data_IF_056333146018
#
_entry.id   IF_056333146018
#
_cell.length_a   1.000
_cell.length_b   1.000
_cell.length_c   1.000
_cell.angle_alpha   90.00
_cell.angle_beta   90.00
_cell.angle_gamma   90.00
#
_symmetry.space_group_name_H-M   'P 1'
#
loop_
_entity.id
_entity.type
_entity.pdbx_description
1 polymer ?
#
# COMPACT_ATOMS: atom_id res chain seq x y z
N UNK A 1 -27.53 34.89 -28.97
CA UNK A 1 -27.90 34.50 -27.03
C UNK A 1 -27.32 32.53 -27.51
N UNK A 2 -26.57 32.53 -27.01
CA UNK A 2 -25.79 31.52 -26.84
C UNK A 2 -26.63 30.28 -26.09
N UNK A 3 -27.59 29.53 -27.07
CA UNK A 3 -28.10 28.26 -26.51
C UNK A 3 -27.73 27.11 -25.64
N UNK A 4 -25.95 27.22 -25.53
CA UNK A 4 -26.00 26.17 -24.80
C UNK A 4 -25.80 27.00 -22.96
N UNK A 5 -25.74 27.69 -22.58
CA UNK A 5 -25.44 28.71 -21.91
C UNK A 5 -27.07 29.13 -21.32
N UNK A 6 -28.14 29.16 -21.58
CA UNK A 6 -29.05 29.49 -21.41
C UNK A 6 -29.91 28.63 -20.09
N UNK A 7 -29.82 27.53 -19.96
CA UNK A 7 -30.40 26.67 -19.08
C UNK A 7 -29.61 27.21 -17.73
N UNK A 8 -28.05 26.91 -17.60
CA UNK A 8 -27.54 27.59 -16.32
C UNK A 8 -27.82 29.13 -16.16
N UNK A 9 -27.97 29.95 -17.22
CA UNK A 9 -28.13 31.33 -16.96
C UNK A 9 -29.56 31.06 -15.89
N UNK A 10 -30.57 30.62 -16.85
CA UNK A 10 -31.53 30.76 -15.96
C UNK A 10 -31.73 30.37 -14.50
N UNK A 11 -31.14 28.93 -14.08
CA UNK A 11 -31.12 28.69 -12.77
C UNK A 11 -30.01 30.14 -11.99
N UNK A 12 -29.29 29.97 -12.22
CA UNK A 12 -28.63 30.75 -11.59
C UNK A 12 -29.21 32.38 -11.33
N UNK A 13 -29.50 32.84 -12.20
CA UNK A 13 -30.54 33.99 -11.88
C UNK A 13 -31.51 33.88 -10.75
N UNK A 14 -31.79 32.75 -10.44
CA UNK A 14 -32.92 32.33 -9.19
C UNK A 14 -32.19 32.61 -7.85
N UNK A 15 -30.93 32.35 -8.29
CA UNK A 15 -30.07 31.75 -6.72
C UNK A 15 -29.72 33.35 -6.24
N UNK A 16 -30.02 33.60 -4.68
CA UNK A 16 -28.92 34.23 -4.21
C UNK A 16 -27.32 33.97 -4.00
N UNK A 17 -26.88 35.22 -3.64
CA UNK A 17 -25.58 34.76 -4.48
C UNK A 17 -24.53 34.07 -3.51
N UNK A 18 -25.12 33.91 -2.40
CA UNK A 18 -25.18 32.91 -1.38
C UNK A 18 -24.88 31.73 -1.86
N UNK A 19 -26.64 31.23 -2.56
CA UNK A 19 -26.67 30.26 -3.29
C UNK A 19 -25.73 29.93 -4.26
N UNK A 20 -25.65 30.17 -5.13
CA UNK A 20 -24.70 30.71 -6.53
C UNK A 20 -23.15 29.57 -6.16
N UNK A 21 -22.90 30.72 -4.58
CA UNK A 21 -21.69 30.30 -4.13
C UNK A 21 -21.65 28.53 -4.22
N UNK A 22 -22.50 28.46 -2.60
CA UNK A 22 -22.76 27.30 -2.32
C UNK A 22 -22.87 26.37 -3.06
N UNK A 23 -23.78 26.12 -4.11
CA UNK A 23 -23.87 25.39 -5.71
C UNK A 23 -22.55 25.06 -6.07
N UNK A 24 -21.76 26.14 -6.45
CA UNK A 24 -20.03 26.12 -7.40
C UNK A 24 -19.24 25.55 -6.57
N UNK A 25 -19.36 25.80 -5.05
CA UNK A 25 -18.24 24.85 -4.22
C UNK A 25 -18.63 23.63 -4.16
N UNK A 26 -19.69 23.33 -3.96
CA UNK A 26 -20.10 21.91 -3.89
C UNK A 26 -19.33 21.10 -5.47
N UNK A 27 -19.95 21.45 -6.45
CA UNK A 27 -19.61 20.68 -7.67
C UNK A 27 -18.18 20.79 -7.42
N UNK A 28 -17.48 21.75 -6.84
CA UNK A 28 -15.52 21.04 -7.06
C UNK A 28 -15.07 20.02 -5.72
N UNK A 29 -15.82 20.55 -4.76
CA UNK A 29 -15.36 19.92 -3.31
C UNK A 29 -15.96 18.41 -3.51
N UNK A 30 -17.25 18.03 -3.81
CA UNK A 30 -17.33 16.79 -3.98
C UNK A 30 -16.97 16.04 -4.65
N UNK A 31 -16.14 15.41 -5.76
CA UNK A 31 -15.67 15.00 -6.82
C UNK A 31 -13.99 15.05 -6.26
N UNK A 32 -13.80 15.81 -5.66
CA UNK A 32 -12.47 16.19 -5.19
C UNK A 32 -12.12 15.36 -3.35
N UNK A 33 -13.19 14.99 -2.89
CA UNK A 33 -13.69 14.02 -1.73
C UNK A 33 -13.77 13.18 -1.94
N UNK A 34 -14.34 12.80 -2.71
CA UNK A 34 -14.73 11.09 -3.60
C UNK A 34 -13.60 10.74 -4.35
N UNK A 35 -12.61 11.30 -5.07
CA UNK A 35 -11.29 10.80 -5.06
C UNK A 35 -10.21 10.85 -4.43
N UNK A 36 -10.46 11.58 -2.74
CA UNK A 36 -9.25 11.16 -1.96
C UNK A 36 -10.11 9.99 -1.72
N UNK A 37 -11.23 9.88 -1.11
CA UNK A 37 -11.81 8.26 -0.67
C UNK A 37 -11.29 7.17 -1.52
N UNK A 38 -11.63 7.27 -3.09
CA UNK A 38 -11.60 6.08 -3.31
C UNK A 38 -10.13 6.34 -3.33
N UNK A 39 -9.03 6.93 -3.93
CA UNK A 39 -7.39 6.98 -3.15
C UNK A 39 -7.20 6.41 -1.92
N UNK A 40 -7.72 6.66 -1.36
CA UNK A 40 -7.52 6.09 0.46
C UNK A 40 -7.95 4.61 0.43
N UNK A 41 -9.06 4.21 -0.15
CA UNK A 41 -9.12 3.06 -0.11
C UNK A 41 -8.56 2.57 -0.99
N UNK A 42 -8.03 2.66 -1.92
CA UNK A 42 -7.03 2.11 -2.80
C UNK A 42 -5.44 1.67 -2.25
N UNK A 43 -5.05 2.87 -1.52
CA UNK A 43 -3.79 2.46 -0.42
C UNK A 43 -4.32 1.80 0.87
N UNK A 44 -5.53 1.39 1.46
CA UNK A 44 -5.97 0.99 2.44
C UNK A 44 -6.09 -0.75 1.85
N UNK A 45 -6.33 -1.20 0.78
CA UNK A 45 -6.19 -2.38 0.48
C UNK A 45 -4.62 -2.91 -0.33
N UNK A 46 -4.31 -1.72 -0.52
CA UNK A 46 -2.46 -2.14 -0.70
C UNK A 46 -1.76 -2.80 0.88
N UNK A 47 -2.14 -1.71 1.75
CA UNK A 47 -1.38 -1.78 3.41
C UNK A 47 -2.45 -3.51 3.68
N UNK A 48 -3.32 -4.15 3.22
CA UNK A 48 -4.07 -4.74 4.14
C UNK A 48 -3.27 -5.96 3.34
N UNK A 49 -3.30 -5.64 1.97
CA UNK A 49 -2.74 -6.52 1.18
C UNK A 49 -1.20 -7.54 1.70
N UNK A 50 0.00 -6.02 2.12
CA UNK A 50 1.16 -6.53 1.94
C UNK A 50 0.85 -7.13 4.03
N UNK A 51 0.17 -6.55 4.68
CA UNK A 51 0.02 -7.10 6.48
C UNK A 51 -0.11 -8.38 6.32
N UNK A 52 -1.27 -8.91 5.38
CA UNK A 52 -1.65 -10.42 5.16
C UNK A 52 -0.45 -11.58 4.66
N UNK A 53 0.12 -10.62 3.64
CA UNK A 53 1.37 -11.04 3.09
C UNK A 53 2.21 -11.55 4.43
N UNK A 54 2.65 -10.36 5.34
CA UNK A 54 3.59 -10.46 6.54
C UNK A 54 3.13 -11.96 7.61
N UNK A 55 1.80 -11.49 7.71
CA UNK A 55 0.60 -12.98 8.04
C UNK A 55 1.74 -14.37 7.76
N UNK A 56 1.53 -14.51 6.19
CA UNK A 56 1.84 -15.48 5.76
C UNK A 56 3.67 -15.82 6.28
N UNK A 57 4.32 -14.80 6.16
CA UNK A 57 5.65 -15.33 6.53
C UNK A 57 5.72 -15.69 8.14
N UNK A 58 4.77 -14.88 9.21
CA UNK A 58 4.50 -15.05 10.36
C UNK A 58 4.91 -16.68 10.80
N UNK A 59 3.51 -16.87 10.20
CA UNK A 59 3.63 -18.51 9.99
C UNK A 59 4.36 -19.39 9.57
N UNK A 60 5.31 -19.28 8.85
CA UNK A 60 5.98 -19.49 7.86
C UNK A 60 7.39 -19.81 8.52
N UNK A 61 7.68 -18.69 9.49
CA UNK A 61 9.23 -18.88 10.08
C UNK A 61 9.21 -20.00 11.26
N UNK A 62 8.20 -20.32 12.23
CA UNK A 62 7.91 -21.57 12.75
C UNK A 62 7.90 -23.14 11.92
N UNK A 63 7.35 -22.96 11.07
CA UNK A 63 6.74 -23.86 9.84
C UNK A 63 8.40 -24.38 9.39
N UNK A 64 9.31 -23.73 9.25
CA UNK A 64 10.61 -23.85 8.65
C UNK A 64 11.32 -24.55 9.48
N UNK A 65 11.60 -24.16 10.80
CA UNK A 65 12.23 -25.01 12.00
C UNK A 65 11.34 -26.70 11.94
N UNK A 66 10.41 -26.60 11.82
CA UNK A 66 9.78 -28.04 11.66
C UNK A 66 10.28 -28.69 10.74
N UNK A 67 10.06 -28.18 9.45
CA UNK A 67 10.89 -29.08 8.52
C UNK A 67 12.41 -29.23 8.10
N UNK A 68 13.05 -28.07 8.99
CA UNK A 68 14.35 -28.86 9.47
C UNK A 68 14.90 -30.16 10.85
N UNK A 69 13.65 -30.46 11.50
CA UNK A 69 13.68 -31.12 12.61
C UNK A 69 12.96 -32.36 12.46
N UNK A 70 12.04 -32.58 11.27
CA UNK A 70 11.50 -33.84 11.26
C UNK A 70 12.47 -34.92 10.22
N UNK A 71 12.80 -34.33 9.54
CA UNK A 71 13.93 -34.58 8.73
C UNK A 71 14.87 -35.21 9.23
N UNK A 72 15.92 -34.62 10.47
CA UNK A 72 16.79 -35.06 10.81
C UNK A 72 16.25 -36.43 12.32
N UNK A 73 15.15 -35.91 12.60
CA UNK A 73 14.22 -37.21 13.62
C UNK A 73 14.30 -38.97 12.47
N UNK A 74 13.69 -38.53 11.10
CA UNK A 74 13.81 -39.76 10.14
C UNK A 74 15.08 -40.39 10.70
N UNK A 75 16.05 -39.28 9.83
CA UNK A 75 17.04 -39.92 9.70
C UNK A 75 18.16 -40.98 11.12
N UNK A 76 17.99 -40.09 12.10
CA UNK A 76 18.06 -41.37 13.15
C UNK A 76 17.60 -42.07 13.70
N UNK A 77 15.85 -42.05 13.32
CA UNK A 77 14.67 -42.66 13.78
C UNK A 77 15.46 -44.59 12.62
N UNK A 78 15.63 -44.01 11.35
CA UNK A 78 16.46 -45.05 10.47
C UNK A 78 17.50 -45.77 10.98
N UNK A 79 18.60 -44.78 11.56
CA UNK A 79 19.80 -45.19 11.89
C UNK A 79 19.28 -46.29 12.80
N UNK A 80 18.63 -45.93 14.03
CA UNK A 80 18.04 -46.59 15.11
C UNK A 80 17.85 -48.04 14.57
N UNK A 81 16.68 -48.78 14.03
CA UNK A 81 15.80 -49.04 13.52
C UNK A 81 16.62 -50.06 12.94
N UNK A 82 17.85 -49.39 12.16
CA UNK A 82 18.84 -50.44 11.18
C UNK A 82 20.14 -50.98 12.05
N UNK A 83 19.62 -50.70 13.80
CA UNK A 83 20.42 -51.26 14.52
C UNK A 83 22.30 -50.27 15.02
N UNK A 84 21.78 -49.12 14.69
CA UNK A 84 22.94 -48.38 15.32
C UNK A 84 22.94 -47.68 16.76
N UNK A 85 23.54 -47.94 17.04
CA UNK A 85 23.36 -48.08 19.45
C UNK A 85 24.02 -46.55 18.84
N UNK A 86 23.80 -45.80 20.39
CA UNK A 86 23.80 -43.75 20.64
C UNK A 86 22.40 -43.28 19.94
N UNK A 87 21.51 -43.64 18.87
CA UNK A 87 21.00 -42.54 18.59
C UNK A 87 19.56 -42.35 19.38
N UNK A 88 19.55 -43.20 20.12
CA UNK A 88 17.77 -43.23 20.73
C UNK A 88 17.70 -41.87 22.09
N UNK A 89 18.73 -41.72 22.70
CA UNK A 89 18.53 -40.53 23.00
C UNK A 89 19.04 -39.02 22.49
N UNK A 90 19.44 -39.08 21.32
CA UNK A 90 19.49 -37.75 20.03
C UNK A 90 17.81 -37.79 19.70
N UNK A 91 17.31 -39.32 19.51
CA UNK A 91 16.04 -39.13 19.09
C UNK A 91 14.62 -38.37 19.67
N UNK A 92 15.21 -39.14 21.21
CA UNK A 92 14.11 -38.36 22.19
C UNK A 92 14.83 -36.85 22.43
N UNK A 93 15.29 -36.20 22.43
CA UNK A 93 16.31 -34.69 22.52
C UNK A 93 15.29 -34.07 21.28
N UNK A 94 15.62 -34.45 19.71
CA UNK A 94 14.96 -34.18 18.84
C UNK A 94 13.35 -34.20 18.85
N UNK A 95 12.92 -34.62 19.63
CA UNK A 95 11.00 -35.07 20.02
C UNK A 95 11.04 -33.72 20.75
N UNK A 96 12.02 -33.60 21.39
CA UNK A 96 11.59 -32.20 22.42
C UNK A 96 11.56 -31.40 21.82
N UNK A 97 12.98 -30.79 20.57
CA UNK A 97 13.26 -29.14 19.64
C UNK A 97 11.97 -29.61 18.55
N UNK A 98 11.23 -30.69 18.48
CA UNK A 98 9.95 -30.93 17.43
C UNK A 98 8.54 -30.48 17.93
N UNK A 99 8.52 -30.60 19.46
CA UNK A 99 7.54 -30.26 20.17
C UNK A 99 7.69 -28.44 20.79
N UNK A 100 8.59 -28.33 20.92
CA UNK A 100 8.95 -26.78 20.70
C UNK A 100 8.54 -26.33 19.41
N UNK A 101 9.04 -26.41 18.12
CA UNK A 101 8.79 -26.36 17.06
C UNK A 101 7.01 -26.12 17.02
N UNK A 102 6.23 -27.17 17.26
CA UNK A 102 4.67 -27.43 17.49
C UNK A 102 3.83 -26.59 17.97
N UNK A 103 4.66 -26.33 19.50
CA UNK A 103 4.31 -25.26 20.51
C UNK A 103 4.82 -23.33 19.52
N UNK A 104 5.34 -23.33 18.52
CA UNK A 104 5.59 -21.69 18.26
C UNK A 104 4.55 -21.91 16.97
N UNK A 105 4.51 -22.84 16.25
CA UNK A 105 3.18 -23.32 14.77
C UNK A 105 1.70 -23.14 15.81
N UNK A 106 1.55 -23.69 17.14
CA UNK A 106 0.22 -23.60 17.52
C UNK A 106 -0.14 -21.95 18.00
N UNK A 107 0.96 -21.62 18.46
CA UNK A 107 0.75 -20.17 18.75
C UNK A 107 0.54 -18.72 17.85
N UNK A 108 1.19 -19.46 16.16
CA UNK A 108 0.67 -18.61 15.08
C UNK A 108 -0.85 -19.38 14.38
N UNK A 109 -0.92 -20.81 14.71
CA UNK A 109 -2.27 -21.13 14.04
C UNK A 109 -3.32 -20.49 14.98
N UNK A 110 -2.85 -20.33 16.37
CA UNK A 110 -4.02 -19.44 17.33
C UNK A 110 -4.39 -17.90 17.08
N UNK A 111 -3.32 -17.51 16.38
CA UNK A 111 -3.62 -15.74 15.61
C UNK A 111 -4.21 -15.93 14.07
N UNK A 112 -3.87 -16.92 13.75
CA UNK A 112 -3.56 -16.51 12.08
C UNK A 112 -4.67 -17.54 11.36
N UNK A 113 -4.90 -18.64 11.48
CA UNK A 113 -4.78 -19.96 11.30
C UNK A 113 -6.53 -20.14 10.77
N UNK A 114 -7.22 -18.99 11.27
CA UNK A 114 -8.56 -19.35 10.85
C UNK A 114 -8.71 -18.32 9.67
N UNK A 115 -7.73 -17.18 9.61
CA UNK A 115 -8.13 -16.37 8.39
C UNK A 115 -7.05 -16.87 7.06
N UNK A 116 -5.74 -17.78 7.38
CA UNK A 116 -5.17 -18.64 6.22
C UNK A 116 -5.87 -19.91 5.95
N UNK A 117 -6.58 -20.31 6.50
CA UNK A 117 -7.79 -21.44 6.44
C UNK A 117 -6.76 -22.72 6.92
N UNK A 118 -5.58 -22.47 7.81
CA UNK A 118 -4.62 -23.93 7.91
C UNK A 118 -4.69 -24.65 9.13
N UNK A 119 -5.66 -24.33 9.93
CA UNK A 119 -6.29 -25.21 11.54
C UNK A 119 -6.00 -26.39 11.48
N UNK A 120 -7.27 -26.98 9.99
CA UNK A 120 -7.64 -28.25 9.78
C UNK A 120 -6.14 -28.79 9.29
N UNK A 121 -5.41 -28.40 8.64
CA UNK A 121 -4.67 -29.30 7.75
C UNK A 121 -3.43 -29.20 9.34
N UNK A 122 -3.14 -28.20 9.88
CA UNK A 122 -1.83 -28.08 11.11
C UNK A 122 -2.29 -29.54 12.11
N UNK A 123 -4.07 -29.56 12.37
CA UNK A 123 -4.72 -30.56 13.14
C UNK A 123 -4.16 -31.67 12.51
N UNK A 124 -4.00 -32.12 11.47
CA UNK A 124 -4.49 -33.52 11.20
C UNK A 124 -2.45 -33.68 11.19
N UNK A 125 -1.80 -33.15 10.74
CA UNK A 125 0.20 -33.10 10.76
C UNK A 125 0.09 -33.24 12.11
N UNK A 126 -0.36 -32.55 13.13
CA UNK A 126 -0.08 -32.70 14.64
C UNK A 126 -0.54 -34.65 14.77
N UNK A 127 -1.44 -34.91 14.63
CA UNK A 127 -2.21 -35.57 14.76
C UNK A 127 -1.11 -37.14 14.23
N UNK A 128 -0.55 -37.02 13.06
CA UNK A 128 -0.11 -37.85 12.36
C UNK A 128 1.49 -37.70 12.94
N UNK A 129 2.11 -37.17 13.51
CA UNK A 129 3.00 -36.44 14.21
C UNK A 129 3.01 -37.47 15.40
N UNK A 130 1.97 -37.62 16.03
CA UNK A 130 1.60 -37.99 17.39
C UNK A 130 1.74 -39.48 17.16
N UNK A 131 1.13 -40.08 16.41
CA UNK A 131 1.43 -41.60 16.30
C UNK A 131 2.48 -41.78 15.87
N UNK A 132 3.14 -41.21 14.54
CA UNK A 132 4.95 -41.52 14.52
C UNK A 132 5.29 -41.35 15.74
N UNK A 133 5.36 -40.58 16.42
CA UNK A 133 5.92 -39.97 17.59
C UNK A 133 5.91 -41.14 18.75
N UNK A 134 4.87 -41.79 18.86
CA UNK A 134 4.48 -42.88 19.37
C UNK A 134 4.79 -44.46 19.12
N UNK A 135 4.85 -44.44 17.47
CA UNK A 135 4.71 -46.24 17.07
C UNK A 135 6.30 -46.28 16.43
N UNK A 136 6.78 -45.05 15.99
CA UNK A 136 8.24 -45.29 15.55
C UNK A 136 9.30 -46.37 16.10
N UNK A 137 9.49 -46.75 16.99
CA UNK A 137 10.30 -47.73 17.58
C UNK A 137 9.83 -48.81 17.39
N UNK A 138 8.86 -49.04 16.95
CA UNK A 138 7.76 -50.76 16.66
C UNK A 138 7.37 -51.33 15.23
N UNK A 139 8.29 -49.88 14.23
CA UNK A 139 7.89 -50.07 12.66
C UNK A 139 9.05 -50.81 12.44
N UNK A 140 9.04 -51.35 11.12
CA UNK A 140 10.57 -51.47 10.64
C UNK A 140 10.92 -50.05 9.80
N UNK A 141 12.31 -50.02 9.95
CA UNK A 141 12.82 -48.68 9.21
C UNK A 141 12.66 -48.05 8.08
N UNK A 142 11.93 -49.19 7.09
CA UNK A 142 11.37 -48.81 5.78
C UNK A 142 10.03 -48.24 6.04
N UNK A 143 9.17 -48.55 6.76
CA UNK A 143 7.72 -48.33 7.01
C UNK A 143 7.97 -46.89 7.96
N UNK A 144 8.66 -46.71 9.25
CA UNK A 144 9.38 -45.79 9.92
C UNK A 144 9.79 -44.18 8.77
N UNK A 145 10.62 -44.75 7.64
CA UNK A 145 11.27 -43.68 6.77
C UNK A 145 9.88 -43.40 5.87
N UNK A 146 8.98 -44.32 5.09
CA UNK A 146 7.76 -43.53 4.49
C UNK A 146 6.94 -42.84 4.74
N UNK A 147 6.52 -43.09 6.63
CA UNK A 147 5.74 -42.29 7.20
C UNK A 147 6.29 -41.17 7.62
N UNK A 148 7.32 -40.78 7.66
CA UNK A 148 8.35 -39.67 8.09
C UNK A 148 8.09 -38.81 6.50
N UNK A 149 8.73 -39.07 5.82
CA UNK A 149 8.76 -38.75 4.46
C UNK A 149 7.02 -38.34 3.78
N UNK A 150 6.38 -38.97 3.97
CA UNK A 150 4.78 -38.28 3.79
C UNK A 150 4.23 -37.50 4.98
N UNK A 151 4.70 -36.78 5.99
CA UNK A 151 4.66 -36.31 7.42
C UNK A 151 5.42 -35.01 7.04
N UNK A 152 6.55 -34.89 6.06
CA UNK A 152 6.87 -33.73 5.57
C UNK A 152 6.37 -33.28 4.69
N UNK A 153 5.83 -34.21 3.56
CA UNK A 153 5.89 -33.56 2.55
C UNK A 153 4.41 -32.90 2.23
N UNK A 154 3.51 -33.34 3.99
CA UNK A 154 2.37 -32.74 4.69
C UNK A 154 2.70 -31.43 5.15
N UNK A 155 3.72 -31.13 5.57
CA UNK A 155 4.39 -30.16 5.96
C UNK A 155 4.37 -28.98 4.87
N UNK A 156 5.36 -29.30 4.06
CA UNK A 156 5.66 -28.77 2.53
C UNK A 156 4.14 -28.36 2.45
N UNK A 157 3.19 -28.71 1.69
CA UNK A 157 2.01 -28.70 1.37
C UNK A 157 1.31 -27.62 2.37
N UNK A 158 1.38 -27.36 3.94
CA UNK A 158 0.69 -26.29 4.68
C UNK A 158 1.49 -25.34 4.53
N UNK A 159 3.42 -25.64 3.81
CA UNK A 159 3.97 -24.26 3.63
C UNK A 159 3.57 -23.73 2.76
N UNK A 160 2.63 -24.24 1.12
CA UNK A 160 2.39 -23.44 0.38
C UNK A 160 1.11 -23.21 0.53
N UNK A 161 -0.11 -23.56 1.09
CA UNK A 161 -1.17 -23.00 1.57
C UNK A 161 -1.10 -22.36 2.46
N UNK A 162 -0.37 -21.92 3.40
CA UNK A 162 -0.48 -20.85 4.42
C UNK A 162 0.10 -19.87 2.96
N UNK A 163 0.95 -19.90 2.25
CA UNK A 163 1.80 -18.56 1.02
C UNK A 163 0.60 -18.50 0.41
N UNK A 164 -0.39 -19.40 -0.15
CA UNK A 164 -1.41 -19.02 -1.30
C UNK A 164 -2.62 -18.04 -0.65
N UNK A 165 -3.22 -18.37 1.18
CA UNK A 165 -3.78 -17.69 1.35
C UNK A 165 -3.75 -16.72 2.34
N UNK A 166 -1.82 -16.45 2.36
CA UNK A 166 -1.61 -15.09 2.51
C UNK A 166 -1.65 -14.30 1.24
N UNK A 167 -1.64 -14.70 0.09
CA UNK A 167 -1.46 -13.95 -0.62
C UNK A 167 0.21 -13.96 -1.60
N UNK A 168 0.80 -13.94 -0.72
CA UNK A 168 2.47 -14.10 -0.58
C UNK A 168 3.12 -14.55 -1.84
N UNK A 169 2.06 -15.61 -2.87
CA UNK A 169 2.78 -15.80 -4.12
C UNK A 169 2.04 -15.39 -5.08
N UNK A 170 1.60 -13.92 -5.05
CA UNK A 170 0.66 -13.46 -5.72
C UNK A 170 1.61 -11.44 -5.62
N UNK A 171 2.58 -11.71 -5.05
CA UNK A 171 3.30 -10.18 -5.00
C UNK A 171 3.52 -9.96 -5.87
N UNK A 172 3.00 -8.32 -6.92
CA UNK A 172 3.34 -7.91 -7.91
C UNK A 172 4.91 -7.41 -7.82
N UNK A 173 5.24 -6.92 -7.01
CA UNK A 173 7.32 -6.57 -7.13
C UNK A 173 7.62 -7.92 -7.45
N UNK A 174 9.01 -7.71 -8.35
CA UNK A 174 9.82 -8.73 -8.68
C UNK A 174 10.65 -9.54 -7.87
N UNK A 175 11.55 -8.31 -6.81
CA UNK A 175 12.18 -8.72 -5.97
C UNK A 175 11.46 -9.40 -5.16
N UNK A 176 10.26 -9.17 -4.18
CA UNK A 176 10.16 -9.88 -3.27
C UNK A 176 9.37 -11.17 -3.97
N UNK A 177 8.61 -11.29 -5.12
CA UNK A 177 8.37 -12.65 -5.65
C UNK A 177 9.18 -13.65 -5.85
N UNK A 178 10.45 -13.26 -6.35
CA UNK A 178 12.10 -13.96 -6.43
C UNK A 178 12.13 -14.67 -4.79
N UNK A 179 12.06 -13.70 -4.05
CA UNK A 179 12.17 -14.32 -2.35
C UNK A 179 11.29 -15.40 -2.35
N UNK A 180 10.27 -14.89 -2.48
CA UNK A 180 8.74 -15.76 -1.72
C UNK A 180 8.82 -17.49 -2.80
N UNK A 181 9.23 -16.82 -4.22
CA UNK A 181 9.48 -18.00 -4.96
C UNK A 181 10.74 -19.10 -4.33
N UNK A 182 11.95 -19.07 -3.87
CA UNK A 182 13.20 -19.19 -3.48
C UNK A 182 12.62 -20.35 -2.09
N UNK A 183 11.72 -19.02 -0.73
CA UNK A 183 11.83 -19.99 -0.04
C UNK A 183 10.18 -21.03 0.47
N UNK A 184 9.05 -20.74 -0.56
CA UNK A 184 7.86 -21.49 -0.40
C UNK A 184 8.41 -22.73 -1.46
N UNK A 185 8.84 -22.45 -2.85
CA UNK A 185 8.73 -23.37 -3.76
C UNK A 185 9.83 -24.04 -4.27
N UNK A 186 11.42 -23.60 -4.01
CA UNK A 186 12.63 -24.18 -3.96
C UNK A 186 13.27 -24.83 -3.07
N UNK A 187 13.74 -23.84 -2.55
CA UNK A 187 14.57 -24.50 -1.06
C UNK A 187 14.02 -25.27 -0.19
N UNK A 188 12.78 -25.45 -0.02
CA UNK A 188 12.11 -26.59 0.64
C UNK A 188 12.34 -28.17 0.63
N UNK A 189 12.56 -28.19 -1.26
CA UNK A 189 12.66 -28.58 -2.33
C UNK A 189 13.86 -29.43 -2.56
N UNK A 190 15.45 -28.70 -2.45
CA UNK A 190 16.50 -28.64 -2.62
C UNK A 190 16.52 -29.37 -1.23
N UNK A 191 16.86 -28.68 0.05
CA UNK A 191 16.79 -29.39 1.35
C UNK A 191 16.69 -30.98 2.08
N UNK A 192 14.88 -31.21 1.35
CA UNK A 192 14.49 -32.27 1.84
C UNK A 192 14.66 -33.38 0.24
N UNK A 193 15.34 -33.39 -0.86
CA UNK A 193 15.68 -34.47 -1.25
C UNK A 193 17.41 -34.64 -1.75
N UNK A 194 18.10 -33.05 -1.00
CA UNK A 194 19.12 -33.44 -0.07
C UNK A 194 18.92 -34.14 0.97
N UNK A 195 18.39 -34.13 1.86
CA UNK A 195 17.70 -34.99 2.63
C UNK A 195 18.11 -36.49 2.74
N UNK A 196 17.08 -36.60 1.75
CA UNK A 196 16.88 -37.63 1.38
C UNK A 196 18.21 -38.64 0.35
N UNK A 197 19.15 -37.73 -0.47
CA UNK A 197 20.53 -38.22 -1.41
C UNK A 197 21.50 -38.37 0.20
N UNK A 198 21.14 -37.41 1.06
CA UNK A 198 22.70 -37.91 2.10
C UNK A 198 22.23 -39.18 2.69
N UNK A 199 20.63 -39.56 3.41
CA UNK A 199 20.43 -40.99 4.19
C UNK A 199 20.75 -42.15 3.16
N UNK A 200 20.17 -42.23 2.04
CA UNK A 200 20.43 -43.03 0.34
C UNK A 200 22.00 -43.17 0.46
N UNK A 201 22.68 -42.10 -0.18
CA UNK A 201 23.58 -42.06 -0.34
C UNK A 201 25.17 -42.62 1.06
N UNK A 202 24.55 -42.39 1.90
CA UNK A 202 25.46 -43.10 3.40
C UNK A 202 25.53 -43.90 3.33
N UNK A 203 23.96 -44.49 3.10
CA UNK A 203 23.83 -46.31 3.51
C UNK A 203 24.45 -46.82 1.83
N UNK A 204 24.76 -46.10 0.53
CA UNK A 204 25.55 -46.45 -0.62
C UNK A 204 27.14 -47.02 0.12
N UNK A 205 27.59 -45.81 0.51
CA UNK A 205 29.01 -45.87 1.34
C UNK A 205 28.99 -46.80 2.10
N UNK A 206 28.01 -46.74 3.17
CA UNK A 206 28.41 -48.04 4.22
C UNK A 206 27.82 -49.41 3.53
N UNK A 207 27.59 -49.48 2.66
CA UNK A 207 27.82 -50.90 1.59
C UNK A 207 28.60 -51.08 1.20
N UNK A 208 29.58 -50.42 0.30
CA UNK A 208 30.88 -50.29 -0.47
C UNK A 208 30.10 -51.22 -1.98
N UNK A 209 28.69 -50.82 -2.09
CA UNK A 209 28.35 -51.39 -3.23
C UNK A 209 27.27 -50.85 -3.97
N UNK A 210 26.51 -50.21 -5.54
CA UNK A 210 26.20 -49.43 -5.88
C UNK A 210 25.10 -50.22 -6.75
N UNK A 211 24.14 -49.88 -6.96
CA UNK A 211 22.78 -51.03 -7.61
C UNK A 211 22.36 -50.19 -8.92
N UNK A 212 22.33 -50.47 -9.85
CA UNK A 212 21.66 -49.66 -10.73
C UNK A 212 20.62 -49.05 -10.47
N UNK A 213 19.56 -49.92 -9.73
CA UNK A 213 18.56 -49.08 -9.10
C UNK A 213 18.59 -47.94 -8.35
N UNK A 214 20.24 -47.90 -6.94
CA UNK A 214 20.66 -47.15 -6.11
C UNK A 214 20.74 -45.73 -7.29
N UNK A 215 21.31 -46.63 -8.30
CA UNK A 215 22.24 -44.71 -9.30
C UNK A 215 20.88 -44.43 -10.02
N UNK A 216 19.68 -44.63 -10.18
CA UNK A 216 18.90 -43.75 -10.91
C UNK A 216 17.63 -42.99 -9.73
N UNK A 217 17.95 -43.86 -8.64
CA UNK A 217 17.21 -43.04 -7.44
C UNK A 217 18.20 -41.87 -7.36
N UNK A 218 19.55 -42.12 -7.06
CA UNK A 218 20.26 -40.71 -6.62
C UNK A 218 20.45 -40.05 -7.79
N UNK A 219 20.54 -40.22 -9.07
CA UNK A 219 20.42 -39.32 -10.31
C UNK A 219 19.59 -38.58 -10.12
N UNK A 220 17.83 -39.19 -10.21
CA UNK A 220 16.57 -38.36 -9.91
C UNK A 220 16.90 -37.47 -8.93
N UNK A 221 17.29 -37.54 -7.77
CA UNK A 221 17.32 -36.42 -6.42
C UNK A 221 18.56 -35.65 -6.86
N UNK A 222 19.74 -36.19 -7.35
CA UNK A 222 20.72 -35.31 -7.67
C UNK A 222 19.92 -33.97 -8.92
N UNK A 223 19.84 -34.26 -9.63
CA UNK A 223 19.02 -33.62 -10.66
C UNK A 223 17.66 -32.58 -10.36
N UNK A 224 16.84 -32.77 -9.52
CA UNK A 224 15.95 -32.27 -8.64
C UNK A 224 16.62 -31.13 -7.97
N UNK A 225 17.74 -31.66 -7.15
CA UNK A 225 18.42 -30.86 -6.00
C UNK A 225 19.35 -29.63 -7.14
N UNK A 226 19.87 -29.93 -8.18
CA UNK A 226 20.51 -29.27 -9.52
C UNK A 226 19.74 -28.12 -10.06
N UNK A 227 18.54 -28.93 -10.39
CA UNK A 227 17.50 -28.13 -11.10
C UNK A 227 16.58 -26.70 -9.93
N UNK A 228 16.40 -27.61 -8.91
CA UNK A 228 15.58 -26.40 -8.04
C UNK A 228 16.58 -25.25 -7.28
N UNK A 229 17.78 -25.73 -7.59
CA UNK A 229 19.11 -24.90 -6.93
C UNK A 229 19.79 -23.81 -7.69
N UNK A 230 19.47 -23.98 -9.22
CA UNK A 230 19.67 -23.31 -10.56
C UNK A 230 18.44 -22.12 -10.61
N UNK A 231 17.71 -22.62 -10.36
CA UNK A 231 16.15 -21.83 -10.37
C UNK A 231 15.90 -20.97 -9.80
N UNK A 232 16.18 -21.33 -8.31
CA UNK A 232 16.47 -20.45 -7.23
C UNK A 232 17.60 -19.23 -6.72
N UNK A 233 18.82 -19.62 -7.44
CA UNK A 233 19.75 -18.43 -8.18
C UNK A 233 19.87 -17.56 -8.94
N UNK A 234 19.09 -18.46 -10.36
CA UNK A 234 18.46 -17.82 -11.26
C UNK A 234 17.75 -16.32 -10.58
N UNK A 235 16.53 -17.14 -9.98
CA UNK A 235 15.15 -15.77 -8.97
C UNK A 235 15.83 -14.93 -8.14
N UNK A 236 17.01 -15.21 -7.58
CA UNK A 236 17.34 -14.63 -6.73
C UNK A 236 18.84 -13.73 -7.08
N UNK A 237 19.28 -13.92 -8.41
CA UNK A 237 19.96 -12.86 -9.27
C UNK A 237 19.01 -11.32 -9.96
N UNK A 238 17.96 -12.26 -10.54
CA UNK A 238 16.83 -11.27 -11.01
C UNK A 238 16.17 -10.57 -9.76
N UNK A 239 16.24 -10.57 -8.47
CA UNK A 239 15.75 -9.66 -7.34
C UNK A 239 16.79 -8.75 -7.38
N UNK A 240 18.31 -8.99 -7.19
CA UNK A 240 19.46 -8.38 -7.38
C UNK A 240 19.55 -7.27 -8.19
N UNK A 241 18.99 -7.29 -9.82
CA UNK A 241 19.32 -6.44 -10.37
C UNK A 241 17.57 -5.41 -10.01
N UNK A 242 16.81 -5.82 -9.79
CA UNK A 242 15.65 -4.77 -9.18
C UNK A 242 16.07 -4.18 -7.90
N UNK A 243 16.69 -4.96 -6.67
CA UNK A 243 17.09 -4.49 -5.58
C UNK A 243 18.56 -4.50 -5.44
N UNK A 244 19.25 -4.02 -5.58
CA UNK A 244 20.58 -3.82 -4.89
C UNK A 244 20.54 -3.99 -3.76
N UNK A 245 20.03 -3.79 -2.55
CA UNK A 245 20.22 -3.69 -1.34
C UNK A 245 19.85 -5.39 -0.94
N UNK A 246 19.26 -5.96 -1.31
CA UNK A 246 19.41 -7.24 -1.44
C UNK A 246 20.64 -8.04 -1.43
N UNK A 247 21.05 -7.67 -2.90
CA UNK A 247 22.77 -8.73 -3.36
C UNK A 247 23.60 -8.32 -2.17
N UNK A 248 24.07 -7.14 -1.44
CA UNK A 248 24.79 -6.98 -0.38
C UNK A 248 24.78 -7.59 0.58
N UNK A 249 23.50 -8.19 0.50
CA UNK A 249 22.61 -9.46 2.37
C UNK A 249 22.73 -10.20 1.91
N UNK A 250 22.54 -11.04 0.52
CA UNK A 250 22.26 -12.24 0.27
C UNK A 250 23.30 -13.05 -0.88
N UNK A 251 23.75 -11.97 -1.57
CA UNK A 251 24.95 -12.99 -2.52
C UNK A 251 25.94 -13.90 -1.69
N UNK A 252 26.47 -13.32 -0.46
CA UNK A 252 27.42 -14.06 0.57
C UNK A 252 26.70 -15.19 0.77
N UNK A 253 25.92 -15.53 1.44
CA UNK A 253 24.90 -16.29 1.82
C UNK A 253 24.11 -17.60 0.96
N UNK A 254 24.15 -16.58 -0.18
CA UNK A 254 23.85 -17.61 -1.63
C UNK A 254 24.74 -18.17 -2.03
N UNK A 255 25.90 -17.76 -2.36
CA UNK A 255 26.92 -18.21 -2.89
C UNK A 255 27.90 -19.52 -1.35
N UNK A 256 27.54 -19.28 -0.57
CA UNK A 256 27.62 -20.33 0.43
C UNK A 256 26.95 -21.42 0.13
N UNK A 257 25.76 -21.41 -0.14
CA UNK A 257 24.92 -22.61 -0.22
C UNK A 257 24.76 -23.04 -1.37
N UNK A 258 25.17 -22.29 -2.61
CA UNK A 258 25.27 -22.97 -3.46
C UNK A 258 26.79 -24.18 -3.94
N UNK A 259 27.59 -23.32 -3.23
CA UNK A 259 29.17 -23.85 -2.89
C UNK A 259 29.04 -25.47 -2.32
N UNK A 260 28.09 -25.24 -1.05
CA UNK A 260 28.10 -26.56 -0.23
C UNK A 260 27.19 -27.25 -1.09
N UNK A 261 26.08 -27.13 -2.04
CA UNK A 261 25.23 -27.74 -2.36
C UNK A 261 26.00 -28.47 -3.50
N UNK A 262 26.64 -27.69 -4.58
CA UNK A 262 27.02 -28.20 -5.57
C UNK A 262 27.98 -29.08 -5.50
N UNK A 263 28.81 -29.12 -4.40
CA UNK A 263 29.85 -29.75 -3.77
C UNK A 263 29.09 -31.36 -3.71
N UNK A 264 28.44 -31.06 -2.71
CA UNK A 264 27.96 -32.91 -2.55
C UNK A 264 26.79 -32.94 -3.76
N UNK A 265 26.70 -32.30 -4.30
CA UNK A 265 26.00 -33.43 -5.84
C UNK A 265 27.71 -33.61 -6.70
N UNK A 266 28.20 -33.28 -6.41
CA UNK A 266 29.68 -33.66 -7.39
C UNK A 266 29.81 -34.56 -7.09
N UNK A 267 30.87 -34.63 -5.08
CA UNK A 267 30.96 -35.81 -4.41
C UNK A 267 30.11 -37.05 -4.44
N UNK A 268 28.60 -36.54 -4.76
CA UNK A 268 27.42 -37.99 -4.72
C UNK A 268 28.04 -38.75 -6.03
N UNK A 269 28.03 -37.68 -7.17
CA UNK A 269 27.84 -38.05 -8.50
C UNK A 269 29.43 -39.28 -8.43
N UNK A 270 30.65 -38.32 -8.30
CA UNK A 270 32.41 -38.81 -8.65
C UNK A 270 32.39 -40.38 -7.50
N UNK A 271 32.06 -39.56 -6.43
CA UNK A 271 32.42 -41.18 -5.58
C UNK A 271 31.38 -42.15 -4.79
N UNK A 272 30.39 -42.17 -5.31
CA UNK A 272 29.76 -43.31 -5.18
C UNK A 272 28.45 -43.74 -6.45
N UNK A 273 28.68 -43.02 -8.00
CA UNK A 273 27.98 -43.56 -8.93
C UNK A 273 29.35 -43.69 -9.75
N UNK A 274 29.98 -42.71 -10.08
CA UNK A 274 31.18 -42.94 -11.26
C UNK A 274 32.12 -43.94 -11.15
N UNK A 275 32.41 -44.57 -9.77
CA UNK A 275 33.59 -45.20 -9.75
C UNK A 275 33.07 -46.70 -9.31
N UNK A 276 34.08 -47.61 -9.76
CA UNK A 276 34.12 -48.74 -9.85
C UNK A 276 34.77 -49.01 -8.07
N UNK A 277 35.28 -48.39 -7.31
CA UNK A 277 35.75 -48.55 -6.05
C UNK A 277 35.20 -47.63 -5.11
N UNK A 278 34.04 -47.95 -4.14
CA UNK A 278 33.49 -46.73 -3.19
C UNK A 278 34.14 -46.92 -1.82
N UNK A 279 35.15 -45.82 -1.54
CA UNK A 279 35.87 -45.84 -0.66
C UNK A 279 35.67 -44.83 -0.11
N UNK A 280 34.48 -43.72 0.03
CA UNK A 280 34.34 -42.58 0.62
C UNK A 280 33.54 -43.24 2.18
N UNK A 281 33.85 -42.58 3.22
CA UNK A 281 33.68 -43.00 4.59
C UNK A 281 32.47 -42.24 4.96
N UNK A 282 30.82 -43.03 5.32
CA UNK A 282 29.66 -42.55 5.24
C UNK A 282 29.66 -41.34 5.93
N UNK A 283 30.14 -41.53 7.15
CA UNK A 283 30.01 -40.31 7.91
C UNK A 283 30.49 -38.82 7.41
N UNK A 284 31.67 -38.91 6.90
CA UNK A 284 31.89 -38.07 5.93
C UNK A 284 31.08 -37.42 5.11
N UNK A 285 30.63 -38.25 4.44
CA UNK A 285 29.30 -38.52 2.90
C UNK A 285 28.49 -37.40 3.91
N UNK A 286 27.75 -37.94 4.74
CA UNK A 286 26.68 -37.80 5.55
C UNK A 286 26.70 -36.07 6.51
N UNK A 287 28.64 -35.99 6.60
CA UNK A 287 28.58 -34.92 7.03
C UNK A 287 28.28 -33.38 6.59
N UNK A 288 29.01 -33.95 5.27
CA UNK A 288 28.86 -33.12 3.85
C UNK A 288 27.49 -32.44 3.24
N UNK A 289 26.71 -33.50 3.32
CA UNK A 289 25.38 -33.46 2.87
C UNK A 289 24.18 -32.58 3.94
N UNK A 290 24.88 -32.77 5.41
CA UNK A 290 24.22 -31.74 6.30
C UNK A 290 24.64 -30.68 6.17
N UNK A 291 25.84 -30.38 6.00
CA UNK A 291 26.70 -29.00 5.84
C UNK A 291 26.04 -28.37 4.68
N UNK A 292 26.18 -28.43 3.20
CA UNK A 292 25.01 -28.19 2.40
C UNK A 292 23.69 -27.90 2.80
N UNK A 293 22.44 -28.52 3.32
CA UNK A 293 21.24 -28.87 4.36
C UNK A 293 21.17 -27.49 5.12
N UNK A 294 22.36 -27.47 5.81
CA UNK A 294 22.29 -26.13 7.22
C UNK A 294 23.20 -25.06 6.16
N UNK A 295 23.92 -25.16 5.12
CA UNK A 295 24.13 -23.65 4.28
C UNK A 295 22.59 -22.93 3.94
N UNK A 296 21.94 -24.28 2.78
CA UNK A 296 20.72 -23.99 2.38
C UNK A 296 19.38 -23.40 3.96
N UNK A 297 19.77 -23.94 4.38
CA UNK A 297 18.52 -23.17 5.35
C UNK A 297 19.17 -21.77 6.55
N UNK A 298 20.60 -21.77 6.43
CA UNK A 298 20.81 -20.19 6.86
C UNK A 298 20.28 -19.56 5.56
N UNK A 299 21.02 -19.83 4.38
CA UNK A 299 20.12 -19.04 3.62
C UNK A 299 18.45 -18.30 3.73
N UNK A 300 17.78 -19.84 3.64
CA UNK A 300 16.58 -19.07 3.91
C UNK A 300 16.09 -18.48 4.93
N UNK A 301 16.95 -18.75 6.28
CA UNK A 301 16.47 -17.46 7.16
C UNK A 301 16.44 -16.26 6.92
N UNK A 302 17.58 -16.02 6.11
CA UNK A 302 18.10 -14.39 5.54
C UNK A 302 16.65 -14.47 5.15
N UNK A 303 16.46 -14.77 3.80
CA UNK A 303 15.79 -14.52 2.26
C UNK A 303 14.51 -14.22 3.27
N UNK A 304 13.94 -14.69 4.46
CA UNK A 304 12.51 -14.94 4.99
C UNK A 304 12.62 -13.68 5.74
N UNK A 305 13.88 -13.07 6.18
CA UNK A 305 13.57 -12.29 7.01
C UNK A 305 13.93 -10.81 6.16
N UNK A 306 14.42 -10.88 5.07
CA UNK A 306 14.63 -9.65 3.95
C UNK A 306 13.39 -9.84 3.43
N UNK A 307 12.39 -10.60 2.89
CA UNK A 307 10.99 -10.79 2.80
C UNK A 307 10.46 -10.23 3.40
N UNK A 308 10.53 -10.25 4.72
CA UNK A 308 9.09 -9.54 6.01
C UNK A 308 9.83 -7.93 6.05
N UNK A 309 11.24 -7.35 5.74
CA UNK A 309 11.95 -6.20 5.85
C UNK A 309 11.71 -5.32 4.34
N UNK A 310 10.94 -6.26 3.31
CA UNK A 310 10.62 -5.64 2.04
C UNK A 310 9.39 -5.26 2.37
N UNK A 311 8.53 -6.27 2.80
CA UNK A 311 6.83 -5.72 3.25
C UNK A 311 6.54 -4.55 3.99
N UNK A 312 7.63 -4.56 5.26
CA UNK A 312 7.10 -3.40 5.85
C UNK A 312 7.72 -2.19 5.51
N UNK A 313 8.91 -1.81 5.07
CA UNK A 313 9.25 -0.62 3.68
C UNK A 313 7.98 -0.45 3.15
N UNK A 314 7.45 -1.49 2.35
CA UNK A 314 6.05 -0.94 1.68
C UNK A 314 5.11 -0.43 2.28
N UNK A 315 4.67 -1.08 3.35
CA UNK A 315 3.40 -0.87 3.99
C UNK A 315 4.05 0.87 4.60
N UNK A 316 5.31 0.56 5.00
CA UNK A 316 5.55 1.87 5.43
C UNK A 316 5.35 3.08 4.58
N UNK A 317 5.74 2.99 3.25
CA UNK A 317 5.45 3.33 1.86
C UNK A 317 4.70 4.11 1.74
N UNK A 318 2.82 2.74 1.45
CA UNK A 318 1.90 3.69 1.70
C UNK A 318 1.53 4.67 2.54
N UNK A 319 1.65 3.86 3.29
CA UNK A 319 1.50 4.69 4.87
C UNK A 319 1.64 6.41 4.60
N UNK A 320 3.05 6.31 4.48
CA UNK A 320 3.15 7.52 4.24
C UNK A 320 3.10 8.47 3.09
N UNK A 321 2.65 7.95 1.76
CA UNK A 321 1.92 8.05 0.97
C UNK A 321 0.71 8.81 1.14
N UNK A 322 0.03 8.12 1.66
CA UNK A 322 -1.58 7.89 1.84
C UNK A 322 -1.91 9.38 3.28
N UNK A 323 -1.04 9.80 4.05
CA UNK A 323 -1.08 11.02 4.56
C UNK A 323 -0.13 11.84 3.91
N UNK A 324 1.13 11.62 3.17
CA UNK A 324 1.68 13.14 2.28
C UNK A 324 0.26 13.46 1.33
N UNK A 325 -0.84 12.68 0.57
CA UNK A 325 -1.28 13.10 -0.24
C UNK A 325 -2.76 13.76 0.53
N UNK A 326 -3.09 12.95 1.59
CA UNK A 326 -4.08 13.45 2.17
C UNK A 326 -4.15 14.92 2.99
N UNK A 327 -2.74 15.20 3.23
CA UNK A 327 -2.15 16.55 3.86
C UNK A 327 -2.18 17.66 2.76
N UNK A 328 -1.83 17.09 1.83
CA UNK A 328 -1.85 18.27 0.66
C UNK A 328 -3.14 18.85 -0.08
N UNK A 329 -4.40 17.81 0.03
CA UNK A 329 -5.56 17.95 -0.73
C UNK A 329 -6.05 18.58 0.55
N UNK A 330 -5.93 18.44 2.01
CA UNK A 330 -6.70 19.43 3.25
C UNK A 330 -5.95 20.19 3.31
N UNK A 331 -4.98 20.69 2.77
CA UNK A 331 -3.86 22.22 2.68
C UNK A 331 -4.67 22.68 1.72
N UNK A 332 -5.18 22.09 0.78
CA UNK A 332 -5.71 22.71 -1.00
C UNK A 332 -6.57 23.16 -0.60
N UNK A 333 -7.96 22.44 0.12
CA UNK A 333 -9.58 22.49 0.24
C UNK A 333 -9.33 23.75 1.78
N UNK A 334 -8.66 23.54 2.39
CA UNK A 334 -8.49 25.44 3.36
C UNK A 334 -7.89 25.93 2.48
N UNK A 335 -6.98 26.30 1.93
CA UNK A 335 -6.72 27.53 1.25
C UNK A 335 -7.57 28.30 0.01
N UNK A 336 -8.85 27.17 -0.54
CA UNK A 336 -9.56 27.28 -1.53
C UNK A 336 -10.65 28.02 -1.09
N UNK A 337 -11.27 27.34 1.03
CA UNK A 337 -11.88 28.05 1.52
C UNK A 337 -11.61 29.07 1.95
N UNK A 338 -10.39 29.50 2.22
CA UNK A 338 -10.06 30.93 2.98
C UNK A 338 -10.41 31.79 2.17
N UNK A 339 -9.72 31.58 0.73
CA UNK A 339 -10.35 32.09 -0.78
C UNK A 339 -11.23 32.80 -0.62
N UNK A 340 -12.13 31.71 -1.02
CA UNK A 340 -13.38 31.56 -1.12
C UNK A 340 -14.01 32.84 0.04
N UNK A 341 -14.00 32.09 1.25
CA UNK A 341 -14.64 33.57 2.38
C UNK A 341 -14.14 34.62 2.33
N UNK A 342 -12.60 34.94 1.32
CA UNK A 342 -12.33 36.14 1.67
C UNK A 342 -12.79 36.82 0.32
N UNK A 343 -13.41 36.10 -0.87
CA UNK A 343 -14.00 36.79 -1.72
C UNK A 343 -15.64 36.89 -1.76
N UNK A 344 -16.20 36.18 -1.47
CA UNK A 344 -17.18 35.82 -0.77
C UNK A 344 -17.92 37.47 0.02
N UNK A 345 -16.59 37.82 0.89
CA UNK A 345 -17.02 39.13 1.89
C UNK A 345 -16.57 40.01 1.11
N UNK A 346 -15.82 40.12 0.21
CA UNK A 346 -15.60 41.24 -0.60
C UNK A 346 -16.49 41.76 -1.20
N UNK A 347 -17.27 40.98 -2.60
CA UNK A 347 -18.23 40.87 -3.08
C UNK A 347 -20.08 41.67 -2.36
N UNK A 348 -20.17 40.34 -1.50
CA UNK A 348 -20.79 40.84 -0.50
C UNK A 348 -20.90 42.82 -0.18
N UNK A 349 -19.82 43.22 0.75
CA UNK A 349 -19.77 44.18 1.16
C UNK A 349 -20.03 45.71 -0.42
N UNK A 350 -19.15 45.15 -1.22
CA UNK A 350 -19.70 45.94 -2.67
C UNK A 350 -20.85 46.10 -3.39
N UNK A 351 -21.51 45.04 -3.13
CA UNK A 351 -22.88 45.03 -3.79
C UNK A 351 -23.83 45.82 -2.41
N UNK A 352 -23.62 45.49 -1.13
CA UNK A 352 -24.16 46.09 -0.16
C UNK A 352 -23.96 47.82 0.23
N UNK A 353 -22.92 48.58 -0.17
CA UNK A 353 -22.34 49.62 -0.35
C UNK A 353 -23.31 49.97 -1.33
N UNK A 354 -23.14 49.65 -3.02
CA UNK A 354 -23.77 50.44 -4.06
C UNK A 354 -25.40 50.39 -3.71
N UNK A 355 -26.01 48.97 -3.04
CA UNK A 355 -27.35 49.14 -2.84
C UNK A 355 -28.03 50.13 -1.80
N UNK A 356 -26.93 50.15 -0.95
CA UNK A 356 -27.40 51.63 0.33
C UNK A 356 -27.40 52.46 -0.45
N UNK A 357 -26.38 53.19 -1.15
CA UNK A 357 -26.26 54.16 -1.75
C UNK A 357 -26.81 54.82 -2.49
N UNK A 358 -27.29 53.69 -3.60
CA UNK A 358 -28.51 53.87 -4.56
C UNK A 358 -29.62 54.48 -4.29
N UNK A 359 -30.09 53.69 -2.64
CA UNK A 359 -31.40 53.71 -2.30
C UNK A 359 -31.20 55.20 -1.38
N UNK A 360 -30.35 55.77 -0.42
CA UNK A 360 -30.47 57.19 -0.68
C UNK A 360 -30.36 57.79 -1.71
N UNK A 361 -29.92 57.95 -2.79
CA UNK A 361 -29.89 58.44 -4.01
C UNK A 361 -31.27 59.26 -4.57
N UNK A 362 -31.44 57.83 -4.48
CA UNK A 362 -33.31 57.44 -4.88
C UNK A 362 -34.22 58.05 -4.06
N UNK A 363 -34.13 57.87 -2.56
CA UNK A 363 -34.37 58.87 -1.54
C UNK A 363 -34.41 60.54 -1.55
N UNK A 364 -34.08 60.78 -2.46
CA UNK A 364 -33.35 62.34 -3.07
C UNK A 364 -32.56 62.79 -1.70
N UNK A 365 -31.26 61.99 -0.86
CA UNK A 365 -29.66 62.69 -0.61
C UNK A 365 -29.11 62.14 -1.72
N UNK A 366 -28.20 63.69 -2.76
CA UNK A 366 -27.44 63.64 -3.64
C UNK A 366 -26.09 63.89 -3.01
N UNK A 367 -25.80 63.49 -1.66
CA UNK A 367 -24.70 63.22 -1.39
C UNK A 367 -23.93 61.89 -0.93
N UNK A 368 -25.12 60.80 -1.02
CA UNK A 368 -24.62 59.47 -1.11
C UNK A 368 -23.53 58.91 -2.15
N UNK A 369 -22.56 57.83 -1.50
CA UNK A 369 -21.86 57.45 -2.50
C UNK A 369 -21.27 56.06 -2.04
N UNK A 370 -21.13 55.62 -3.03
CA UNK A 370 -20.52 54.35 -3.19
C UNK A 370 -19.41 53.64 -2.71
N UNK A 371 -18.94 54.09 -1.22
CA UNK A 371 -17.41 53.43 -0.94
C UNK A 371 -16.91 51.75 -1.21
N UNK A 372 -16.35 51.97 -2.44
CA UNK A 372 -16.01 49.91 -2.45
C UNK A 372 -14.37 50.38 -2.93
N UNK A 373 -13.92 49.68 -2.05
CA UNK A 373 -12.46 49.17 -2.32
C UNK A 373 -12.17 47.84 -2.78
N UNK A 374 -12.38 48.14 -3.78
CA UNK A 374 -12.01 47.38 -4.47
C UNK A 374 -10.81 47.91 -6.01
N UNK A 375 -10.29 46.74 -7.23
CA UNK A 375 -9.70 46.83 -8.05
C UNK A 375 -9.91 46.00 -9.35
N UNK A 376 -11.18 45.67 -9.24
CA UNK A 376 -11.95 44.63 -9.94
C UNK A 376 -13.10 45.81 -10.80
N UNK A 377 -14.19 45.03 -11.28
CA UNK A 377 -15.21 45.28 -12.13
C UNK A 377 -15.72 45.93 -11.01
N UNK A 378 -16.41 45.56 -9.84
CA UNK A 378 -17.31 46.44 -8.98
C UNK A 378 -16.61 47.68 -8.50
N UNK A 379 -15.34 47.51 -8.28
CA UNK A 379 -14.68 49.34 -7.86
C UNK A 379 -14.92 50.29 -9.19
N UNK A 380 -14.85 49.69 -10.68
CA UNK A 380 -14.92 50.53 -11.78
C UNK A 380 -16.83 50.52 -11.63
N UNK A 381 -17.60 50.17 -11.24
CA UNK A 381 -19.56 49.90 -11.44
C UNK A 381 -19.43 51.00 -10.27
N UNK A 382 -18.81 51.23 -9.06
CA UNK A 382 -18.86 51.96 -7.91
C UNK A 382 -18.39 53.77 -8.51
N UNK A 383 -17.44 53.67 -8.98
CA UNK A 383 -17.05 55.23 -9.55
C UNK A 383 -17.92 55.49 -10.44
N UNK A 384 -18.34 54.77 -11.59
CA UNK A 384 -19.27 55.41 -12.56
C UNK A 384 -20.97 55.63 -11.61
N UNK A 385 -21.37 54.90 -10.36
CA UNK A 385 -22.09 55.21 -9.60
C UNK A 385 -22.21 56.43 -9.03
N UNK A 386 -20.68 56.88 -8.83
CA UNK A 386 -20.75 58.04 -7.79
C UNK A 386 -20.23 59.16 -9.02
N UNK A 387 -19.62 59.34 -10.40
CA UNK A 387 -19.78 60.35 -11.05
C UNK A 387 -21.10 60.73 -11.79
N UNK A 388 -22.37 59.87 -11.98
CA UNK A 388 -23.52 59.49 -11.83
C UNK A 388 -24.38 60.17 -11.08
N UNK A 389 -23.86 60.48 -9.65
CA UNK A 389 -24.87 61.07 -8.68
C UNK A 389 -24.22 62.55 -8.34
N UNK A 390 -22.89 62.60 -9.13
CA UNK A 390 -22.39 63.76 -8.62
C UNK A 390 -23.18 64.51 -9.92
N UNK A 391 -23.00 64.60 -11.28
CA UNK A 391 -24.62 64.74 -12.41
C UNK A 391 -25.24 65.29 -11.79
N UNK A 392 -26.01 64.15 -11.37
CA UNK A 392 -27.49 64.49 -11.00
C UNK A 392 -27.21 66.04 -10.24
N UNK A 393 -26.65 65.95 -8.96
CA UNK A 393 -26.51 66.89 -7.77
C UNK A 393 -26.50 68.38 -8.43
N UNK A 394 -25.09 68.54 -9.78
CA UNK A 394 -25.52 69.67 -10.44
C UNK A 394 -26.29 69.79 -11.30
N UNK A 395 -26.79 69.23 -11.41
CA UNK A 395 -28.46 69.10 -12.50
C UNK A 395 -29.19 69.84 -11.55
N UNK A 396 -29.44 69.18 -10.35
CA UNK A 396 -30.51 70.33 -9.20
C UNK A 396 -30.08 71.22 -8.48
N UNK A 397 -28.87 71.29 -8.57
CA UNK A 397 -28.40 73.02 -8.24
C UNK A 397 -28.52 73.84 -9.40
N UNK A 398 -28.58 73.29 -10.83
CA UNK A 398 -28.50 74.09 -12.04
C UNK A 398 -30.29 74.73 -11.76
N UNK A 399 -30.90 73.82 -11.48
CA UNK A 399 -32.35 73.98 -11.94
C UNK A 399 -32.81 74.49 -10.77
N UNK A 400 -32.31 74.79 -9.34
CA UNK A 400 -32.59 75.49 -8.08
C UNK A 400 -32.01 77.25 -8.13
N UNK A 401 -30.54 77.06 -9.40
CA UNK A 401 -30.56 78.45 -9.51
C UNK A 401 -31.37 79.07 -10.71
N UNK A 402 -31.87 78.61 -11.28
CA UNK A 402 -32.67 78.93 -12.60
C UNK A 402 -34.43 79.10 -12.05
N UNK A 403 -34.59 78.10 -10.59
CA UNK A 403 -35.37 78.86 -10.32
C UNK A 403 -35.73 79.86 -9.42
N UNK A 404 -34.99 80.38 -8.93
CA UNK A 404 -34.29 81.81 -8.23
C UNK A 404 -34.32 82.59 -8.97
N UNK A 405 -33.58 82.78 -10.10
CA UNK A 405 -33.44 83.69 -11.55
C UNK A 405 -34.71 83.58 -11.52
N UNK A 406 -35.90 83.34 -11.88
CA UNK A 406 -37.10 82.87 -12.62
C UNK A 406 -38.23 83.65 -11.53
N UNK A 407 -37.40 83.14 -10.08
CA UNK A 407 -38.81 84.04 -9.10
C UNK A 407 -38.21 85.52 -8.96
N UNK A 408 -36.81 85.61 -9.06
CA UNK A 408 -35.87 87.32 -9.16
C UNK A 408 -36.80 88.36 -10.34
N UNK A 409 -37.19 87.64 -11.61
CA UNK A 409 -37.16 87.83 -12.63
C UNK A 409 -39.05 87.85 -12.32
N UNK A 410 -39.44 87.25 -12.02
CA UNK A 410 -41.39 87.62 -11.85
C UNK A 410 -41.93 88.55 -10.43
N UNK A 411 -40.69 88.84 -9.44
CA UNK A 411 -40.97 89.20 -8.29
C UNK A 411 -40.51 90.72 -9.26
N UNK A 412 -39.30 91.03 -10.08
CA UNK A 412 -39.47 91.99 -10.82
C UNK A 412 -40.33 92.49 -11.78
N UNK A 413 -40.79 91.63 -12.56
CA UNK A 413 -42.24 91.88 -13.18
C UNK A 413 -43.23 92.07 -12.69
N UNK A 414 -43.05 91.74 -11.49
CA UNK A 414 -44.69 92.42 -10.93
C UNK A 414 -44.60 93.73 -9.74
N UNK A 415 -43.13 94.17 -9.82
CA UNK A 415 -42.72 95.41 -9.59
C UNK A 415 -43.00 96.45 -10.53
N UNK A 416 -42.58 95.86 -12.10
CA UNK A 416 -42.69 96.83 -13.25
C UNK A 416 -44.35 96.64 -13.16
N UNK A 417 -44.95 95.85 -13.40
CA UNK A 417 -46.78 95.80 -13.48
C UNK A 417 -47.38 96.60 -12.36
N UNK A 418 -46.73 96.45 -11.20
CA UNK A 418 -47.32 97.39 -10.13
C UNK A 418 -47.15 99.17 -10.48
N UNK A 419 -45.81 99.23 -11.39
CA UNK A 419 -45.20 100.64 -11.24
C UNK A 419 -46.33 101.13 -12.86
N UNK A 420 -46.72 100.24 -13.54
CA UNK A 420 -47.20 100.58 -14.53
C UNK A 420 -48.41 100.87 -14.54
N UNK A 421 -49.17 99.79 -13.45
CA UNK A 421 -50.31 100.01 -13.14
C UNK A 421 -50.46 101.58 -12.41
N UNK A 422 -49.50 101.78 -11.43
CA UNK A 422 -49.99 103.28 -10.92
C UNK A 422 -49.09 104.37 -11.94
N UNK A 423 -48.59 104.27 -13.35
CA UNK A 423 -48.41 105.21 -14.52
C UNK A 423 -49.91 105.37 -14.77
N UNK A 424 -50.48 104.44 -15.35
CA UNK A 424 -51.97 104.29 -15.93
C UNK A 424 -53.32 104.37 -14.79
N UNK A 425 -52.99 104.18 -13.72
CA UNK A 425 -54.41 105.42 -12.70
C UNK A 425 -53.52 106.61 -12.58
N UNK A 426 -52.46 107.52 -12.55
CA UNK A 426 -52.21 108.85 -12.85
C UNK A 426 -52.34 109.18 -14.45
N UNK A 427 -52.47 108.76 -15.37
CA UNK A 427 -52.85 108.74 -16.44
C UNK A 427 -54.29 108.98 -16.40
N UNK A 428 -54.93 107.79 -16.08
CA UNK A 428 -56.43 107.98 -15.79
C UNK A 428 -56.96 108.97 -15.52
N UNK A 429 -55.85 110.24 -14.09
CA UNK A 429 -56.70 110.76 -13.25
C UNK A 429 -56.18 112.46 -14.43
N UNK A 430 -55.22 112.19 -15.07
CA UNK A 430 -54.88 113.25 -15.89
C UNK A 430 -56.18 113.29 -17.51
N UNK A 431 -56.94 112.34 -17.58
CA UNK A 431 -57.86 112.30 -18.63
C UNK A 431 -59.43 112.53 -18.25
#
# INVERSE_FOLDING_TARGET
MNKILGPAVMLMNRLSYSRKMMVISVIFIAPMVVTLHLLATEMNRGIELAEKERQGIEYIQPLRQLMQHLPQHRGMTNAHLRGAEGFKPRILEKRREIAEDIMAIDAADARLGQALDSTGRWNDIKQRWQNLRENAFNLSADESFELHTNLIAEVQALLVHVAEHSELIHDPDLDSFYLMNAVVNKLPLVTENMGQARGFGAGIAAKQAVTTPDIIRMTLLLGKIGSNMEAAMSGLQTAFEYNAGLRERLEAPLNKALTAGMGFISTSRGKLMETDDIAIDPQRYFSEGSAAISATYALYDIILAELDSLLDARIAGLVQYKYTITALVITALLAAMYLFGGFYRSVGQAVGSLKTASNRLAGGDLTAQASVASRDELGEVATAFNDMADHLRDIIHQVTSSANQLSCAALELSATAGETTQGLSRQREQT
#
